data_IF_591417271924
#
_entry.id   IF_591417271924
#
_cell.length_a   1.000
_cell.length_b   1.000
_cell.length_c   1.000
_cell.angle_alpha   90.00
_cell.angle_beta   90.00
_cell.angle_gamma   90.00
#
_symmetry.space_group_name_H-M   'P 1'
#
loop_
_entity.id
_entity.type
_entity.pdbx_description
1 polymer ?
#
# COMPACT_ATOMS: atom_id res chain seq x y z
N UNK A 1 -22.16 -11.05 -1.21
CA UNK A 1 -20.33 -11.26 -1.69
C UNK A 1 -19.98 -11.48 0.12
N UNK A 2 -18.13 -11.81 -0.12
CA UNK A 2 -17.78 -12.15 1.05
C UNK A 2 -17.56 -10.86 2.07
N UNK A 3 -17.68 -11.28 3.53
CA UNK A 3 -18.09 -9.91 4.49
C UNK A 3 -16.61 -9.29 4.57
N UNK A 4 -15.48 -10.21 4.17
CA UNK A 4 -14.01 -8.83 4.13
C UNK A 4 -14.16 -8.13 3.16
N UNK A 5 -14.47 -7.45 2.06
CA UNK A 5 -14.85 -7.00 1.45
C UNK A 5 -14.97 -5.79 2.31
N UNK A 6 -16.15 -5.42 3.44
CA UNK A 6 -15.87 -4.50 4.39
C UNK A 6 -14.66 -3.27 4.84
N UNK A 7 -13.51 -4.76 4.67
CA UNK A 7 -12.29 -3.82 5.62
C UNK A 7 -11.61 -3.20 4.72
N UNK A 8 -12.38 -3.12 3.00
CA UNK A 8 -11.87 -1.69 2.03
C UNK A 8 -11.53 -0.36 2.56
N UNK A 9 -12.09 0.01 2.98
CA UNK A 9 -12.32 1.47 4.03
C UNK A 9 -10.94 1.69 4.90
N UNK A 10 -10.73 0.28 5.82
CA UNK A 10 -9.90 0.46 6.70
C UNK A 10 -8.29 0.25 5.80
N UNK A 11 -8.34 -0.52 4.91
CA UNK A 11 -6.95 -0.80 4.18
C UNK A 11 -6.73 0.80 3.36
N UNK A 12 -7.32 1.59 2.81
CA UNK A 12 -7.58 2.45 2.32
C UNK A 12 -7.26 3.63 3.58
N UNK A 13 -7.24 3.88 4.62
CA UNK A 13 -6.65 4.28 5.81
C UNK A 13 -5.73 4.03 6.37
N UNK A 14 -4.58 2.90 5.62
CA UNK A 14 -3.26 2.26 5.74
C UNK A 14 -2.64 2.28 4.74
N UNK A 15 -3.43 2.88 3.85
CA UNK A 15 -2.41 2.98 2.11
C UNK A 15 -1.77 4.99 2.62
N UNK A 16 -3.12 5.31 3.00
CA UNK A 16 -3.28 6.59 3.28
C UNK A 16 -1.94 6.92 3.88
N UNK A 17 -1.67 6.44 5.75
CA UNK A 17 -0.78 6.37 6.43
C UNK A 17 0.52 5.87 6.25
N UNK A 18 0.41 4.69 5.07
CA UNK A 18 1.93 4.44 4.54
C UNK A 18 2.60 5.37 3.70
N UNK A 19 1.83 6.26 2.77
CA UNK A 19 2.07 7.14 1.77
C UNK A 19 2.79 8.82 2.95
N UNK A 20 1.53 8.60 3.93
CA UNK A 20 2.42 9.80 4.92
C UNK A 20 3.77 9.20 5.48
N UNK A 21 4.04 7.78 5.64
CA UNK A 21 5.47 7.67 5.79
C UNK A 21 6.21 7.22 5.59
N UNK A 22 5.84 7.00 4.02
CA UNK A 22 7.04 7.46 3.17
C UNK A 22 7.81 8.84 2.67
N UNK A 23 6.57 9.60 2.63
CA UNK A 23 6.96 11.27 2.87
C UNK A 23 7.79 11.45 3.82
N UNK A 24 7.66 11.38 5.43
CA UNK A 24 8.35 11.40 6.46
C UNK A 24 9.61 10.75 5.81
N UNK A 25 10.06 9.72 5.37
CA UNK A 25 11.49 8.68 5.89
C UNK A 25 11.88 8.98 4.44
N UNK A 26 11.57 8.66 3.11
CA UNK A 26 12.13 9.36 2.11
C UNK A 26 12.03 10.88 0.80
N UNK A 27 11.00 11.52 2.05
CA UNK A 27 10.06 13.17 1.28
C UNK A 27 11.65 14.26 1.04
N UNK A 28 11.10 15.35 0.32
CA UNK A 28 11.85 16.00 -0.10
C UNK A 28 12.58 16.71 1.23
N UNK A 29 12.32 17.11 2.01
CA UNK A 29 13.03 17.59 3.38
C UNK A 29 13.82 16.73 3.39
N UNK A 30 14.57 15.24 3.32
CA UNK A 30 14.84 14.57 3.60
C UNK A 30 16.52 14.23 2.40
N UNK A 31 15.89 14.46 1.29
CA UNK A 31 16.82 15.04 0.15
C UNK A 31 17.26 16.16 0.09
N UNK A 32 16.94 17.09 0.66
CA UNK A 32 18.14 18.40 1.18
C UNK A 32 18.44 18.59 1.95
N UNK A 33 17.94 17.19 3.02
CA UNK A 33 19.39 17.38 4.33
C UNK A 33 20.53 16.72 4.02
N UNK A 34 20.49 15.65 2.59
CA UNK A 34 21.99 14.93 2.63
C UNK A 34 21.64 13.51 3.44
N UNK A 35 20.27 13.34 3.92
CA UNK A 35 19.89 12.69 4.85
C UNK A 35 20.03 11.07 4.02
N UNK A 36 20.60 9.86 5.16
CA UNK A 36 20.47 8.84 4.11
C UNK A 36 19.38 8.11 5.09
N UNK A 37 18.38 7.71 4.22
CA UNK A 37 16.84 7.02 4.87
C UNK A 37 17.18 5.87 5.48
N UNK A 38 18.13 5.41 5.45
CA UNK A 38 18.79 4.11 6.13
C UNK A 38 19.30 4.57 7.83
N UNK A 39 19.82 5.75 8.12
CA UNK A 39 19.63 6.06 9.27
C UNK A 39 18.25 5.91 10.36
N UNK A 40 17.73 6.25 9.95
CA UNK A 40 16.64 6.71 10.50
C UNK A 40 15.58 5.51 11.09
N UNK A 41 15.53 5.68 12.62
CA UNK A 41 15.02 4.49 12.75
C UNK A 41 13.78 4.78 12.97
N UNK A 42 13.12 3.73 13.03
CA UNK A 42 11.46 3.67 13.20
C UNK A 42 11.32 2.66 14.29
N UNK A 43 11.08 3.74 15.53
CA UNK A 43 10.65 3.05 16.70
C UNK A 43 9.98 1.53 16.88
N UNK A 44 10.41 0.60 17.44
CA UNK A 44 10.34 -1.10 17.28
C UNK A 44 8.66 -1.11 17.22
N UNK A 45 7.72 -0.40 17.97
CA UNK A 45 6.16 -0.76 18.31
C UNK A 45 5.42 -0.26 16.86
N UNK A 46 5.80 0.48 15.98
CA UNK A 46 5.37 0.92 14.76
C UNK A 46 5.80 0.21 13.66
N UNK A 47 7.20 0.03 13.70
CA UNK A 47 7.73 -0.69 13.02
C UNK A 47 6.91 -2.34 12.92
N UNK A 48 6.58 -2.81 13.87
CA UNK A 48 5.85 -4.04 14.31
C UNK A 48 4.09 -3.92 13.52
N UNK A 49 3.77 -2.91 13.99
CA UNK A 49 2.08 -2.53 13.59
C UNK A 49 2.37 -2.34 12.26
N UNK A 50 3.42 -2.11 11.38
CA UNK A 50 3.43 -1.63 9.74
C UNK A 50 3.29 -3.41 9.48
N UNK A 51 4.31 -3.56 9.81
CA UNK A 51 5.16 -5.27 9.54
C UNK A 51 3.58 -6.27 9.51
N UNK A 52 2.91 -6.30 10.32
CA UNK A 52 1.46 -6.32 10.87
C UNK A 52 0.60 -6.49 9.81
N UNK A 53 0.52 -5.31 9.74
CA UNK A 53 -0.73 -4.23 8.84
C UNK A 53 -0.50 -4.81 7.08
N UNK A 54 1.04 -4.40 6.79
CA UNK A 54 1.12 -5.11 5.30
C UNK A 54 1.00 -6.61 5.36
N UNK A 55 1.41 -7.63 6.21
CA UNK A 55 0.93 -8.88 5.99
C UNK A 55 -0.51 -9.49 6.12
N UNK A 56 -0.91 -8.44 7.50
CA UNK A 56 -2.69 -8.67 7.61
C UNK A 56 -3.37 -8.19 6.28
N UNK A 57 -2.84 -7.12 5.45
CA UNK A 57 -3.41 -6.97 4.31
C UNK A 57 -3.02 -7.65 2.79
N UNK A 58 -1.75 -7.93 3.15
CA UNK A 58 -1.54 -9.07 1.94
C UNK A 58 -2.32 -10.33 2.07
N UNK A 59 -2.30 -10.78 3.20
CA UNK A 59 -3.74 -11.97 3.46
C UNK A 59 -4.92 -12.28 2.61
N UNK A 60 -5.27 -10.55 3.14
CA UNK A 60 -6.58 -9.89 3.12
C UNK A 60 -6.74 -9.99 1.54
N UNK A 61 -5.95 -9.28 0.71
CA UNK A 61 -5.71 -9.62 -0.60
C UNK A 61 -6.57 -10.71 -1.70
N UNK A 62 -5.57 -11.75 -0.81
CA UNK A 62 -5.17 -12.87 -1.68
C UNK A 62 -6.47 -13.67 -1.21
N UNK A 63 -7.26 -13.26 0.43
CA UNK A 63 -8.61 -13.99 0.44
C UNK A 63 -9.41 -13.39 -0.73
N UNK A 64 -9.65 -12.50 -1.60
CA UNK A 64 -10.43 -11.40 -2.69
C UNK A 64 -10.08 -12.27 -3.80
N UNK A 65 -9.51 -12.80 -4.16
CA UNK A 65 -9.31 -13.99 -5.21
C UNK A 65 -10.20 -14.67 -5.36
N UNK A 66 -10.87 -15.62 -4.14
CA UNK A 66 -11.80 -16.56 -3.97
C UNK A 66 -13.05 -16.00 -4.22
N UNK A 67 -12.91 -14.44 -4.56
CA UNK A 67 -14.63 -14.03 -5.24
C UNK A 67 -14.89 -13.80 -6.41
N UNK A 68 -14.99 -14.44 -7.22
CA UNK A 68 -15.13 -13.43 -8.69
C UNK A 68 -15.29 -12.07 -9.09
N UNK A 69 -16.22 -11.35 -7.94
CA UNK A 69 -16.44 -10.23 -8.27
C UNK A 69 -15.30 -9.29 -7.92
N UNK A 70 -14.40 -9.73 -7.14
CA UNK A 70 -13.22 -9.02 -6.40
C UNK A 70 -11.94 -9.16 -7.40
N UNK A 71 -11.72 -10.15 -8.03
CA UNK A 71 -10.50 -10.52 -8.70
C UNK A 71 -10.27 -9.57 -9.35
N UNK A 72 -10.63 -8.83 -10.29
CA UNK A 72 -9.90 -8.02 -10.88
C UNK A 72 -9.17 -6.73 -10.53
N UNK A 73 -9.66 -5.76 -9.55
CA UNK A 73 -9.19 -5.15 -8.45
C UNK A 73 -8.06 -5.74 -7.21
N UNK A 74 -8.31 -6.75 -6.99
CA UNK A 74 -7.12 -7.83 -6.08
C UNK A 74 -5.93 -8.04 -6.77
N UNK A 75 -6.43 -8.94 -8.25
CA UNK A 75 -5.11 -8.58 -9.07
C UNK A 75 -4.36 -7.79 -9.49
N UNK A 76 -5.44 -6.35 -9.86
CA UNK A 76 -4.49 -5.22 -9.94
C UNK A 76 -3.88 -4.71 -8.74
N UNK A 77 -3.79 -4.80 -7.61
CA UNK A 77 -3.13 -4.64 -6.39
C UNK A 77 -2.42 -5.65 -6.50
N UNK A 78 -2.23 -6.99 -6.60
CA UNK A 78 -0.94 -7.71 -6.54
C UNK A 78 -0.03 -7.33 -7.80
N UNK A 79 -0.27 -7.32 -8.87
CA UNK A 79 0.42 -6.45 -10.14
C UNK A 79 1.10 -5.14 -9.39
N UNK A 80 0.37 -4.24 -9.18
CA UNK A 80 0.96 -3.14 -8.83
C UNK A 80 2.39 -3.38 -7.47
N UNK A 81 1.61 -4.39 -6.76
CA UNK A 81 2.85 -4.16 -5.42
C UNK A 81 4.12 -5.10 -6.23
N UNK A 82 3.94 -5.51 -7.10
CA UNK A 82 5.17 -6.79 -7.77
C UNK A 82 5.80 -5.91 -8.48
N UNK A 83 5.46 -4.89 -9.41
CA UNK A 83 6.07 -3.71 -10.38
C UNK A 83 6.68 -2.60 -9.65
N UNK A 84 5.89 -2.27 -8.25
CA UNK A 84 6.75 -1.35 -7.30
C UNK A 84 7.77 -1.59 -6.69
N UNK A 85 7.71 -3.36 -6.14
CA UNK A 85 8.75 -3.75 -5.48
C UNK A 85 10.11 -3.25 -6.77
N UNK A 86 9.75 -3.98 -8.07
CA UNK A 86 10.80 -4.40 -8.83
C UNK A 86 10.98 -2.74 -9.49
N UNK A 87 10.62 -1.96 -9.53
CA UNK A 87 11.01 -0.59 -9.95
C UNK A 87 11.50 -0.35 -8.42
N UNK A 88 11.49 -0.52 -7.25
CA UNK A 88 12.06 0.15 -5.86
C UNK A 88 13.56 -0.33 -6.09
N UNK A 89 13.84 -1.45 -6.98
CA UNK A 89 15.19 -2.16 -6.53
C UNK A 89 16.32 -1.56 -7.60
N UNK A 90 15.40 -1.03 -8.74
CA UNK A 90 16.38 -0.46 -9.56
C UNK A 90 16.49 0.33 -9.99
N UNK A 91 15.39 1.63 -9.06
CA UNK A 91 15.66 3.13 -9.38
C UNK A 91 16.74 3.59 -8.27
N UNK A 92 17.20 4.89 -8.58
CA UNK A 92 18.17 5.93 -7.54
C UNK A 92 16.68 6.27 -6.37
N UNK A 93 17.19 6.20 -4.79
CA UNK A 93 16.81 6.52 -3.38
C UNK A 93 15.67 7.39 -3.68
N UNK A 94 15.92 8.94 -4.93
CA UNK A 94 15.48 10.03 -5.30
C UNK A 94 14.64 9.51 -5.78
N UNK A 95 14.06 8.34 -6.64
CA UNK A 95 12.59 8.17 -7.66
C UNK A 95 11.94 7.20 -6.30
N UNK A 96 12.69 6.46 -5.52
CA UNK A 96 11.54 5.47 -4.73
C UNK A 96 10.40 6.21 -4.12
N UNK A 97 10.19 7.40 -3.62
CA UNK A 97 9.14 8.00 -3.21
C UNK A 97 8.01 7.80 -4.39
N UNK A 98 8.54 8.87 -5.49
CA UNK A 98 7.74 8.79 -6.40
C UNK A 98 6.69 7.30 -6.51
N UNK A 99 7.92 6.47 -6.98
CA UNK A 99 7.09 5.15 -7.03
C UNK A 99 6.20 4.80 -5.73
N UNK A 100 6.28 4.76 -4.82
CA UNK A 100 5.68 4.59 -3.75
C UNK A 100 4.48 4.91 -3.98
N UNK A 101 4.20 6.43 -4.72
CA UNK A 101 3.32 7.72 -4.11
C UNK A 101 2.02 6.93 -5.60
N UNK A 102 2.94 7.00 -6.26
CA UNK A 102 2.15 6.08 -7.65
C UNK A 102 1.22 4.92 -7.48
N UNK A 103 2.32 4.31 -6.83
CA UNK A 103 1.74 2.81 -6.11
C UNK A 103 0.38 2.73 -5.59
N UNK A 104 0.99 3.66 -4.57
CA UNK A 104 -0.38 3.84 -3.15
C UNK A 104 -1.86 4.34 -4.07
N UNK A 105 -1.29 5.20 -4.64
CA UNK A 105 -2.61 6.24 -5.77
C UNK A 105 -3.15 4.74 -6.42
N UNK A 106 -2.70 3.77 -7.02
CA UNK A 106 -3.33 2.81 -7.85
C UNK A 106 -3.99 2.08 -6.53
N UNK A 107 -3.64 1.43 -5.91
CA UNK A 107 -3.72 0.63 -5.24
C UNK A 107 -5.06 1.40 -3.82
N UNK A 108 -4.90 2.40 -3.51
CA UNK A 108 -6.43 3.60 -3.24
C UNK A 108 -7.15 3.29 -3.81
N UNK A 109 -7.16 3.36 -5.55
CA UNK A 109 -8.30 3.30 -6.44
C UNK A 109 -8.90 2.22 -6.43
N UNK A 110 -7.78 1.21 -6.84
CA UNK A 110 -8.49 -0.23 -6.33
C UNK A 110 -9.47 -0.45 -5.33
N UNK A 111 -8.77 -0.36 -4.10
CA UNK A 111 -9.71 -0.28 -2.81
C UNK A 111 -11.19 0.74 -2.99
N UNK A 112 -11.11 1.52 -3.21
CA UNK A 112 -12.31 2.31 -3.50
C UNK A 112 -13.07 1.90 -4.66
N UNK A 113 -13.28 0.77 -5.55
CA UNK A 113 -13.68 0.41 -6.29
C UNK A 113 -14.40 -0.68 -5.58
N UNK A 114 -13.34 -1.74 -4.78
CA UNK A 114 -13.87 -2.61 -4.33
C UNK A 114 -15.09 -2.17 -2.95
N UNK A 115 -14.80 -1.05 -2.41
CA UNK A 115 -15.71 -0.94 -1.40
C UNK A 115 -16.95 -0.14 -1.90
N UNK A 116 -17.12 0.33 -3.19
CA UNK A 116 -17.87 0.90 -3.87
C UNK A 116 -18.60 -0.43 -4.54
N UNK A 117 -18.31 -1.30 -5.23
CA UNK A 117 -18.44 -2.62 -5.45
C UNK A 117 -19.36 -3.54 -4.24
N UNK A 118 -18.81 -3.39 -3.12
CA UNK A 118 -19.49 -3.76 -1.77
C UNK A 118 -20.53 -3.18 -1.28
N UNK A 119 -20.72 -1.98 -1.36
CA UNK A 119 -21.81 -0.79 -1.36
C UNK A 119 -23.04 -1.09 -2.20
N UNK A 120 -22.89 -1.21 -3.69
CA UNK A 120 -23.71 -1.33 -4.51
C UNK A 120 -24.45 -2.81 -4.58
N UNK A 121 -23.58 -3.78 -4.24
CA UNK A 121 -24.26 -5.58 -4.22
C UNK A 121 -23.89 -6.08 -2.86
N UNK A 122 -23.70 -5.26 -1.81
CA UNK A 122 -24.26 -6.23 -0.22
C UNK A 122 -25.66 -6.08 -0.07
#
# INVERSE_FOLDING_TARGET
MLPQAILAPLWMGFELWQLVQAERYLGIRQIERGTDPRTLEVGEGRAALWSLGLLAESVWVLSLLFERRLIDPALGMIVVTLAGYAMRRSVEMKWVLVVLTFEGAVRIGMLLAIAVRFWRYA
#
